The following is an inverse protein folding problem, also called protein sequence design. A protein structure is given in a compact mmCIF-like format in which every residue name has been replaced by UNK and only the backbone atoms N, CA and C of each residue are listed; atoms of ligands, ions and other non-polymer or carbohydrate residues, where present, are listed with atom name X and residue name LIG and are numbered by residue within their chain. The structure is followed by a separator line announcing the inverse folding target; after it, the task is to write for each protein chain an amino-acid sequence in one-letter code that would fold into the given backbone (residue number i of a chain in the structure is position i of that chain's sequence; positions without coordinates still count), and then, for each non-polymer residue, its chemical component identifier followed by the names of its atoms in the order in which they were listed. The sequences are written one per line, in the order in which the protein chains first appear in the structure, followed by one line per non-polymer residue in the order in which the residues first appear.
data_IF_309089406419
#
_entry.id   IF_309089406419
#
_cell.length_a   1.000
_cell.length_b   1.000
_cell.length_c   1.000
_cell.angle_alpha   90.00
_cell.angle_beta   90.00
_cell.angle_gamma   90.00
#
_symmetry.space_group_name_H-M   'P 1'
#
loop_
_entity.id
_entity.type
_entity.pdbx_description
1 polymer ?
#
# COMPACT_ATOMS: atom_id res chain seq x y z
N UNK A 1 -4.51 4.76 15.41
CA UNK A 1 -3.44 4.37 14.53
C UNK A 1 -4.39 2.67 14.48
N UNK A 2 -4.96 2.38 13.18
CA UNK A 2 -5.50 0.69 13.08
C UNK A 2 -5.05 -0.44 13.69
N UNK A 3 -3.30 -0.12 12.36
CA UNK A 3 -2.90 -1.79 12.01
C UNK A 3 -0.98 -0.97 11.90
N UNK A 4 -0.59 -2.08 12.22
CA UNK A 4 0.86 -2.04 11.54
C UNK A 4 1.53 -2.82 11.33
N UNK A 5 2.73 -3.62 10.83
CA UNK A 5 2.75 -4.90 10.42
C UNK A 5 3.98 -4.41 8.74
N UNK A 6 4.37 -5.81 8.65
CA UNK A 6 5.15 -6.42 7.13
C UNK A 6 4.05 -6.70 6.37
N UNK A 7 4.33 -6.26 5.06
CA UNK A 7 3.37 -7.22 4.10
C UNK A 7 2.87 -8.10 3.45
N UNK A 8 4.11 -8.89 4.23
CA UNK A 8 2.94 -10.22 4.23
C UNK A 8 1.77 -10.48 5.00
N UNK A 9 1.25 -9.64 5.30
CA UNK A 9 0.42 -9.76 6.05
C UNK A 9 -0.68 -8.88 6.00
N UNK A 10 -0.36 -7.67 5.21
CA UNK A 10 -1.19 -6.82 4.44
C UNK A 10 -2.12 -7.23 2.70
N UNK A 11 -1.03 -8.59 2.16
CA UNK A 11 -1.71 -9.71 1.24
C UNK A 11 -2.42 -10.46 2.23
N UNK A 12 -2.83 -10.58 2.54
CA UNK A 12 -3.88 -11.39 3.66
C UNK A 12 -4.79 -10.37 3.53
N UNK A 13 -5.19 -8.95 4.28
CA UNK A 13 -6.41 -7.95 4.85
C UNK A 13 -6.81 -7.63 3.25
N UNK A 14 -5.81 -6.79 2.51
CA UNK A 14 -6.10 -5.50 1.39
C UNK A 14 -6.94 -6.75 0.56
N UNK A 15 -5.93 -7.79 0.57
CA UNK A 15 -6.84 -8.51 -1.33
C UNK A 15 -7.98 -9.71 -1.03
N UNK A 16 -7.96 -10.41 0.17
CA UNK A 16 -9.06 -11.19 0.59
C UNK A 16 -10.24 -10.24 1.08
N UNK A 17 -10.14 -8.99 1.96
CA UNK A 17 -11.05 -8.50 2.16
C UNK A 17 -11.41 -7.20 1.08
N UNK A 18 -11.06 -7.53 -0.01
CA UNK A 18 -11.38 -7.25 -1.30
C UNK A 18 -12.93 -8.43 -1.29
N UNK A 19 -13.98 -8.36 -0.29
CA UNK A 19 -15.02 -8.98 -0.44
C UNK A 19 -14.58 -9.23 1.12
N UNK A 20 -16.29 -8.29 1.35
CA UNK A 20 -17.16 -8.64 2.00
C UNK A 20 -17.51 -10.23 2.62
N UNK A 21 -16.54 -10.51 3.96
CA UNK A 21 -17.14 -11.67 4.60
C UNK A 21 -18.38 -12.26 4.55
N UNK A 22 -19.03 -11.21 4.29
CA UNK A 22 -20.49 -11.27 4.26
C UNK A 22 -21.26 -11.93 2.81
N UNK A 23 -20.44 -11.61 1.73
CA UNK A 23 -20.85 -12.57 0.42
C UNK A 23 -19.21 -13.23 0.16
N UNK A 24 -18.95 -13.49 1.05
CA UNK A 24 -17.70 -14.71 0.53
C UNK A 24 -18.40 -16.15 0.58
N UNK A 25 -18.33 -16.78 -0.57
CA UNK A 25 -19.29 -18.05 -0.80
C UNK A 25 -17.99 -19.00 0.16
N UNK A 26 -19.20 -19.49 0.96
CA UNK A 26 -18.55 -20.72 1.75
C UNK A 26 -17.26 -21.67 1.37
N UNK A 27 -16.04 -21.10 1.83
CA UNK A 27 -14.69 -22.00 1.53
C UNK A 27 -15.53 -23.15 1.05
N UNK A 28 -14.65 -23.93 -0.43
CA UNK A 28 -15.18 -24.96 -1.03
C UNK A 28 -14.34 -26.39 0.35
N UNK A 29 -15.16 -27.24 0.83
CA UNK A 29 -14.38 -28.22 1.21
C UNK A 29 -12.94 -28.93 0.46
N UNK A 30 -11.93 -28.99 0.99
CA UNK A 30 -10.63 -29.42 0.33
C UNK A 30 -10.07 -28.28 0.62
N UNK A 31 -10.08 -26.75 0.22
CA UNK A 31 -9.26 -25.51 0.37
C UNK A 31 -8.21 -26.22 0.89
N UNK A 32 -6.98 -25.71 0.76
CA UNK A 32 -5.94 -25.63 1.70
C UNK A 32 -5.80 -25.33 3.03
N UNK A 33 -5.66 -25.07 4.21
CA UNK A 33 -5.70 -24.53 5.35
C UNK A 33 -4.96 -23.19 5.31
N UNK A 34 -5.53 -22.04 5.99
CA UNK A 34 -4.80 -20.82 6.06
C UNK A 34 -2.79 -21.10 6.03
N UNK A 35 -1.94 -20.59 5.53
CA UNK A 35 -1.12 -20.55 6.00
C UNK A 35 -0.89 -20.38 7.19
N UNK A 36 0.50 -21.28 8.09
CA UNK A 36 1.16 -21.24 9.17
C UNK A 36 2.17 -19.77 9.14
N UNK A 37 2.47 -19.52 10.55
CA UNK A 37 3.71 -18.42 10.61
C UNK A 37 4.88 -18.24 10.07
N UNK A 38 5.41 -20.00 9.77
CA UNK A 38 6.76 -20.39 9.53
C UNK A 38 6.39 -20.16 7.31
N UNK A 39 5.11 -20.16 7.11
CA UNK A 39 5.01 -20.37 5.68
C UNK A 39 4.64 -18.76 5.53
N UNK A 40 3.93 -17.50 6.21
CA UNK A 40 4.20 -16.25 6.66
C UNK A 40 5.54 -15.62 6.18
N UNK A 41 6.34 -16.34 7.13
CA UNK A 41 7.78 -15.88 7.03
C UNK A 41 8.64 -16.24 6.20
N UNK A 42 8.56 -16.79 5.50
CA UNK A 42 9.42 -17.29 4.11
C UNK A 42 8.41 -16.47 3.62
N UNK A 43 7.78 -16.32 2.91
CA UNK A 43 6.82 -15.06 2.04
C UNK A 43 7.63 -14.16 2.27
N UNK A 44 7.88 -13.46 3.39
CA UNK A 44 7.61 -12.65 3.65
C UNK A 44 9.32 -12.15 3.37
N UNK A 45 10.42 -12.93 3.51
CA UNK A 45 11.78 -13.30 3.06
C UNK A 45 12.16 -12.88 2.19
N UNK A 46 13.09 -11.24 2.25
CA UNK A 46 12.69 -10.67 1.12
C UNK A 46 12.19 -9.58 0.98
N UNK A 47 10.93 -9.39 1.49
CA UNK A 47 10.63 -7.95 2.09
C UNK A 47 10.62 -7.03 3.52
N UNK A 48 11.67 -7.73 4.07
CA UNK A 48 12.09 -7.26 5.68
C UNK A 48 12.11 -5.64 6.05
N UNK A 49 12.20 -4.83 4.63
CA UNK A 49 12.42 -3.03 5.00
C UNK A 49 11.06 -2.69 4.58
N UNK A 50 9.64 -3.31 4.35
CA UNK A 50 8.47 -2.88 4.19
C UNK A 50 8.10 -2.72 5.07
N UNK A 51 7.57 -1.06 5.19
CA UNK A 51 6.41 -1.36 5.85
C UNK A 51 5.20 -0.54 5.50
N UNK A 52 3.95 -0.74 6.35
CA UNK A 52 2.52 -0.62 6.30
C UNK A 52 2.26 0.51 7.69
N UNK A 53 1.27 1.38 7.85
CA UNK A 53 1.14 1.70 8.76
C UNK A 53 -0.72 2.46 8.56
N UNK A 54 -1.98 2.04 8.93
CA UNK A 54 -3.26 2.37 8.40
C UNK A 54 -3.76 2.87 9.83
N UNK A 55 -4.62 4.18 9.54
CA UNK A 55 -5.02 4.52 10.36
C UNK A 55 -6.80 5.18 9.62
N UNK A 56 -7.88 5.12 11.16
CA UNK A 56 -8.62 5.77 11.03
C UNK A 56 -8.85 7.13 11.96
N UNK A 57 -9.21 8.09 10.67
CA UNK A 57 -9.12 9.55 11.24
C UNK A 57 -10.73 10.07 11.37
N UNK A 58 -11.59 9.92 11.93
CA UNK A 58 -12.90 9.79 12.02
C UNK A 58 -13.96 9.45 11.11
N UNK A 59 -13.57 7.95 10.57
CA UNK A 59 -14.32 7.26 9.77
C UNK A 59 -13.79 7.28 8.21
N UNK A 60 -12.39 8.36 8.31
CA UNK A 60 -11.51 8.37 6.94
C UNK A 60 -10.37 7.15 7.39
N UNK A 61 -9.89 6.48 6.25
CA UNK A 61 -8.99 5.90 6.11
C UNK A 61 -8.08 6.65 5.30
N UNK A 62 -6.82 6.04 6.25
CA UNK A 62 -5.07 6.50 5.88
C UNK A 62 -4.31 5.31 5.37
N UNK A 63 -3.84 4.71 4.58
CA UNK A 63 -2.67 4.24 4.08
C UNK A 63 -1.59 4.35 3.80
N UNK A 64 -0.44 4.57 4.66
CA UNK A 64 0.96 4.74 4.43
C UNK A 64 2.19 3.25 3.94
N UNK A 65 2.17 2.91 3.06
CA UNK A 65 3.21 1.61 2.92
C UNK A 65 4.48 1.98 2.22
N UNK A 66 5.78 1.93 2.87
CA UNK A 66 6.82 1.80 2.64
C UNK A 66 7.27 1.01 2.23
N UNK A 67 8.32 0.98 0.91
CA UNK A 67 8.94 -0.15 0.48
C UNK A 67 10.40 0.32 0.48
N UNK A 68 11.14 -0.92 1.01
CA UNK A 68 12.64 -0.52 0.97
C UNK A 68 13.39 -1.53 0.05
N UNK A 69 14.24 -1.19 -0.75
CA UNK A 69 15.37 -1.86 -1.66
C UNK A 69 16.62 -1.41 -1.69
N UNK A 70 17.41 -2.99 -1.71
CA UNK A 70 18.37 -3.10 -2.04
C UNK A 70 19.07 -2.16 -2.49
N UNK A 71 18.79 -1.90 -3.79
CA UNK A 71 19.38 -1.24 -4.88
C UNK A 71 17.97 0.29 -5.23
N UNK A 72 18.81 1.49 -5.72
CA UNK A 72 18.12 2.37 -6.52
C UNK A 72 17.61 2.46 -7.40
N UNK A 73 17.96 1.75 -8.36
CA UNK A 73 17.43 1.13 -9.68
C UNK A 73 15.89 -0.30 -9.57
N UNK A 74 16.06 -1.23 -9.06
CA UNK A 74 14.90 -1.88 -8.04
C UNK A 74 13.72 -1.06 -7.57
N UNK A 75 14.14 -0.37 -6.68
CA UNK A 75 13.20 1.21 -6.43
C UNK A 75 12.95 1.75 -7.44
N UNK A 76 13.41 2.16 -8.25
CA UNK A 76 13.05 3.25 -9.50
C UNK A 76 12.25 1.71 -10.06
N UNK A 77 12.69 1.21 -10.86
CA UNK A 77 11.73 -0.09 -11.23
C UNK A 77 9.94 -0.30 -10.79
N UNK A 78 10.23 -0.46 -9.47
CA UNK A 78 8.84 -0.82 -8.81
C UNK A 78 8.23 0.30 -9.20
N UNK A 79 8.91 1.81 -8.75
CA UNK A 79 7.95 3.10 -9.12
C UNK A 79 7.39 3.50 -9.97
N UNK A 80 8.27 3.22 -11.28
CA UNK A 80 7.74 3.12 -12.47
C UNK A 80 6.41 2.19 -12.82
N UNK A 81 6.49 1.04 -12.17
CA UNK A 81 5.62 0.01 -12.93
C UNK A 81 4.45 0.62 -11.78
N UNK A 82 4.60 1.04 -10.61
CA UNK A 82 3.37 1.53 -9.63
C UNK A 82 2.56 2.96 -10.09
N UNK A 83 3.68 3.61 -11.06
CA UNK A 83 2.92 4.69 -11.48
C UNK A 83 2.21 4.44 -12.81
N UNK A 84 2.73 3.39 -13.65
CA UNK A 84 1.61 2.84 -15.09
C UNK A 84 1.00 1.94 -14.26
N UNK A 85 0.66 1.42 -13.19
CA UNK A 85 -0.31 0.76 -13.13
C UNK A 85 -1.56 1.98 -12.47
N UNK A 86 -1.45 2.82 -11.78
CA UNK A 86 -2.10 3.90 -11.16
C UNK A 86 -2.70 4.64 -12.71
N UNK A 87 -1.81 4.93 -13.35
CA UNK A 87 -2.04 5.81 -14.31
C UNK A 87 -3.52 4.87 -15.06
N UNK A 88 -2.89 3.62 -14.93
CA UNK A 88 -4.35 3.12 -15.64
C UNK A 88 -5.63 2.71 -15.17
N UNK A 89 -5.41 2.84 -13.73
CA UNK A 89 -6.69 2.20 -12.98
C UNK A 89 -7.41 3.91 -12.59
N UNK A 90 -6.50 4.72 -12.18
CA UNK A 90 -6.95 6.19 -11.45
C UNK A 90 -6.90 7.43 -12.31
N UNK A 91 -6.35 6.82 -13.83
CA UNK A 91 -5.84 8.35 -14.77
C UNK A 91 -4.87 9.32 -14.61
N UNK A 92 -5.19 10.39 -15.10
CA UNK A 92 -3.80 11.24 -15.28
C UNK A 92 -2.83 11.24 -13.98
N UNK A 93 -1.79 11.46 -13.84
CA UNK A 93 -1.45 11.68 -13.16
C UNK A 93 -0.61 13.39 -12.84
N UNK A 94 -0.84 13.52 -11.60
CA UNK A 94 -0.44 15.04 -10.98
C UNK A 94 0.82 14.92 -10.57
N UNK A 95 1.94 16.22 -10.27
CA UNK A 95 2.62 15.99 -9.73
C UNK A 95 2.45 17.47 -8.72
N UNK A 96 2.89 16.66 -7.72
CA UNK A 96 2.90 17.67 -6.50
C UNK A 96 4.04 17.34 -5.05
N UNK A 97 4.80 18.78 -5.00
CA UNK A 97 6.06 18.24 -4.25
C UNK A 97 6.83 16.84 -4.28
N UNK A 98 6.89 16.20 -5.58
CA UNK A 98 7.63 15.72 -5.94
C UNK A 98 7.06 14.22 -5.62
N UNK A 99 5.61 14.26 -5.57
CA UNK A 99 4.75 13.08 -5.52
C UNK A 99 4.18 13.28 -6.80
N UNK A 100 3.84 11.97 -7.08
CA UNK A 100 2.91 11.58 -8.07
C UNK A 100 1.61 11.16 -7.38
N UNK A 101 0.42 12.06 -7.53
CA UNK A 101 -0.91 12.05 -7.18
C UNK A 101 -2.09 11.48 -8.35
N UNK A 102 -2.75 11.32 -8.14
CA UNK A 102 -3.81 10.21 -8.65
C UNK A 102 -5.06 10.28 -7.56
N UNK A 103 -5.93 9.96 -8.55
CA UNK A 103 -7.87 10.33 -7.56
C UNK A 103 -9.00 9.43 -8.54
N UNK A 104 -8.93 8.75 -8.24
CA UNK A 104 -10.47 8.27 -8.85
C UNK A 104 -11.38 7.71 -7.72
N UNK A 105 -12.96 8.29 -7.82
CA UNK A 105 -14.11 7.50 -7.44
C UNK A 105 -14.13 7.79 -5.68
N UNK A 106 -13.18 9.22 -5.42
CA UNK A 106 -13.18 9.94 -3.65
C UNK A 106 -11.40 8.74 -3.35
N UNK A 107 -11.33 8.27 -3.70
CA UNK A 107 -9.99 7.96 -3.29
C UNK A 107 -8.65 8.46 -3.91
N UNK A 108 -8.08 9.51 -3.36
CA UNK A 108 -6.82 9.24 -3.88
C UNK A 108 -5.06 8.44 -3.68
N UNK A 109 -4.36 8.49 -4.29
CA UNK A 109 -3.06 7.97 -4.26
C UNK A 109 -2.50 8.57 -4.49
N UNK A 110 -1.03 8.24 -3.82
CA UNK A 110 0.28 9.25 -4.15
C UNK A 110 1.53 8.30 -4.01
N UNK A 111 2.79 8.55 -5.08
CA UNK A 111 3.61 7.81 -5.02
C UNK A 111 5.33 8.64 -4.97
N UNK A 112 5.50 8.12 -3.34
CA UNK A 112 6.95 9.14 -3.36
C UNK A 112 8.22 8.38 -3.70
N UNK A 113 8.74 8.57 -4.14
CA UNK A 113 10.33 7.54 -4.24
C UNK A 113 11.53 8.58 -3.67
N UNK A 114 12.38 7.98 -3.04
CA UNK A 114 13.29 8.21 -2.00
C UNK A 114 14.45 7.46 -2.14
N UNK A 115 15.54 7.95 -3.04
CA UNK A 115 16.67 6.22 -3.24
C UNK A 115 16.28 5.46 -3.13
N UNK A 116 16.78 4.66 -2.57
CA UNK A 116 16.37 2.88 -2.13
C UNK A 116 14.59 3.14 -1.58
N UNK A 117 14.23 3.63 -1.46
CA UNK A 117 12.64 3.58 -0.65
C UNK A 117 11.27 4.06 -1.77
N UNK A 118 10.46 3.47 -1.52
CA UNK A 118 9.51 3.40 -2.54
C UNK A 118 8.13 3.80 -1.41
N UNK A 119 7.24 5.00 -1.26
CA UNK A 119 6.32 4.96 -0.58
C UNK A 119 4.69 5.43 -0.93
N UNK A 120 4.16 4.68 -0.95
CA UNK A 120 2.66 4.25 -1.46
C UNK A 120 1.67 5.21 -0.02
N UNK A 121 1.03 6.16 -0.29
CA UNK A 121 -0.10 7.03 0.53
C UNK A 121 -1.52 6.72 -0.04
N UNK A 122 -2.35 6.37 0.33
CA UNK A 122 -3.90 6.21 0.08
C UNK A 122 -4.72 6.39 1.41
N UNK A 123 -5.75 7.65 0.67
CA UNK A 123 -6.61 8.26 1.82
C UNK A 123 -7.65 8.30 0.85
N UNK A 124 -8.91 8.16 1.47
CA UNK A 124 -10.33 8.81 0.95
C UNK A 124 -10.52 10.26 1.82
N UNK A 125 -9.78 10.78 2.31
CA UNK A 125 -9.66 12.26 2.58
C UNK A 125 -8.86 13.23 2.09
N UNK A 126 -9.11 14.21 1.67
CA UNK A 126 -8.30 15.60 0.73
C UNK A 126 -7.13 16.05 1.89
N UNK A 127 -7.74 16.64 2.98
CA UNK A 127 -7.03 16.86 3.95
C UNK A 127 -5.97 16.29 4.91
N UNK A 128 -6.00 14.63 4.28
CA UNK A 128 -4.89 13.78 5.01
C UNK A 128 -3.84 13.69 4.28
N UNK A 129 -4.30 13.78 2.84
CA UNK A 129 -2.89 13.37 1.84
C UNK A 129 -1.84 14.40 2.21
N UNK A 130 -1.98 15.65 2.06
CA UNK A 130 -0.94 16.76 2.11
C UNK A 130 0.05 16.12 3.70
N UNK A 131 -1.26 16.36 4.56
CA UNK A 131 -0.34 15.85 6.06
C UNK A 131 0.85 15.01 5.65
N UNK A 132 0.08 13.50 5.54
CA UNK A 132 0.74 12.37 4.92
C UNK A 132 2.41 12.06 3.90
N UNK A 133 1.96 13.47 3.29
CA UNK A 133 3.05 13.53 2.43
C UNK A 133 4.21 14.43 2.51
N UNK A 134 3.61 15.44 3.83
CA UNK A 134 4.98 16.44 4.27
C UNK A 134 5.82 15.52 5.13
N UNK A 135 4.92 14.40 6.26
CA UNK A 135 5.64 13.98 6.97
C UNK A 135 6.47 12.46 6.10
N UNK A 136 6.28 12.02 5.29
CA UNK A 136 7.02 11.23 4.00
C UNK A 136 7.53 11.96 3.71
N UNK A 137 7.33 13.40 3.34
CA UNK A 137 8.83 13.48 2.61
C UNK A 137 9.63 15.20 3.30
N UNK A 138 9.20 14.57 4.93
CA UNK A 138 10.21 15.71 5.82
C UNK A 138 11.23 14.50 6.38
N UNK A 139 12.12 14.26 5.80
CA UNK A 139 13.62 13.94 5.96
C UNK A 139 14.99 14.82 5.74
#
# INVERSE_FOLDING_TARGET
MLDEGVLGELFTRTFLAAGSEEDAPAVPAGTAPPPTGDEVERAAAGWGGDAYRAWDVGGRTLLVWRTEWDRVEDAREFQETALRRLERTHGARKNLEGAALFARSGRLMAVVARGEAVTLVSSDDPALLPVALKAVGGA
#
